data_IF_907562514016
#
_entry.id   IF_907562514016
#
_cell.length_a   1.000
_cell.length_b   1.000
_cell.length_c   1.000
_cell.angle_alpha   90.00
_cell.angle_beta   90.00
_cell.angle_gamma   90.00
#
_symmetry.space_group_name_H-M   'P 1'
#
loop_
_entity.id
_entity.type
_entity.pdbx_description
1 polymer ?
#
# COMPACT_ATOMS: atom_id res chain seq x y z
N UNK A 1 0.18 -33.86 -46.92
CA UNK A 1 0.01 -32.73 -47.06
C UNK A 1 -1.76 -32.89 -46.05
N UNK A 2 -1.86 -33.16 -45.04
CA UNK A 2 -4.29 -33.50 -44.20
C UNK A 2 -3.53 -32.05 -43.88
N UNK A 3 -4.21 -31.35 -43.31
CA UNK A 3 -4.49 -30.00 -42.50
C UNK A 3 -5.64 -30.38 -41.33
N UNK A 4 -5.39 -31.20 -40.16
CA UNK A 4 -6.34 -31.26 -38.96
C UNK A 4 -6.04 -30.02 -38.50
N UNK A 5 -7.43 -29.80 -39.13
CA UNK A 5 -8.07 -28.28 -38.53
C UNK A 5 -8.57 -29.11 -36.92
N UNK A 6 -7.96 -28.40 -35.87
CA UNK A 6 -8.73 -28.43 -34.20
C UNK A 6 -9.81 -28.04 -34.36
N UNK A 7 -11.33 -28.42 -33.84
CA UNK A 7 -11.86 -27.33 -33.22
C UNK A 7 -12.03 -26.37 -32.42
N UNK A 8 -12.29 -25.49 -32.75
CA UNK A 8 -11.79 -24.29 -31.77
C UNK A 8 -12.92 -24.91 -30.57
N UNK A 9 -12.57 -24.53 -29.50
CA UNK A 9 -13.49 -24.74 -28.08
C UNK A 9 -13.90 -23.29 -28.21
N UNK A 10 -15.18 -23.45 -28.26
CA UNK A 10 -16.03 -22.07 -28.43
C UNK A 10 -16.09 -22.28 -26.70
N UNK A 11 -15.77 -21.44 -26.10
CA UNK A 11 -15.21 -20.67 -24.50
C UNK A 11 -17.06 -19.94 -24.65
N UNK A 12 -17.85 -21.07 -23.67
CA UNK A 12 -19.23 -21.23 -23.40
C UNK A 12 -19.50 -19.77 -22.58
N UNK A 13 -20.00 -18.56 -22.90
CA UNK A 13 -20.17 -17.38 -21.75
C UNK A 13 -21.21 -17.89 -20.69
N UNK A 14 -20.59 -17.96 -19.55
CA UNK A 14 -21.67 -18.87 -18.66
C UNK A 14 -22.57 -18.11 -18.13
N UNK A 15 -23.70 -18.32 -18.08
CA UNK A 15 -25.18 -17.02 -18.28
C UNK A 15 -25.09 -17.48 -16.81
N UNK A 16 -25.15 -16.01 -15.62
CA UNK A 16 -25.34 -15.98 -14.45
C UNK A 16 -26.90 -16.40 -14.17
N UNK A 17 -26.27 -17.38 -13.45
CA UNK A 17 -27.81 -18.35 -12.64
C UNK A 17 -28.67 -17.53 -11.91
N UNK A 18 -30.00 -17.43 -11.67
CA UNK A 18 -30.06 -16.81 -10.35
C UNK A 18 -30.10 -17.03 -8.92
N UNK A 19 -28.93 -18.16 -8.83
CA UNK A 19 -28.21 -18.49 -7.78
C UNK A 19 -26.83 -17.40 -7.73
N UNK A 20 -26.64 -17.06 -8.56
CA UNK A 20 -25.40 -16.58 -8.96
C UNK A 20 -25.70 -14.86 -8.36
N UNK A 21 -26.35 -14.01 -8.17
CA UNK A 21 -27.04 -12.63 -8.02
C UNK A 21 -27.66 -13.07 -6.28
N UNK A 22 -28.13 -14.19 -6.00
CA UNK A 22 -28.43 -14.38 -4.15
C UNK A 22 -26.89 -14.44 -3.99
N UNK A 23 -25.59 -14.70 -4.36
CA UNK A 23 -24.58 -14.82 -3.82
C UNK A 23 -23.94 -13.57 -4.04
N UNK A 24 -23.89 -12.69 -5.23
CA UNK A 24 -23.37 -11.21 -5.16
C UNK A 24 -24.09 -10.46 -4.24
N UNK A 25 -25.73 -10.20 -4.05
CA UNK A 25 -26.38 -9.83 -3.27
C UNK A 25 -26.43 -10.14 -1.70
N UNK A 26 -25.38 -11.14 -0.80
CA UNK A 26 -24.86 -11.53 -0.42
C UNK A 26 -23.58 -11.14 0.04
N UNK A 27 -22.70 -10.84 -0.98
CA UNK A 27 -21.15 -9.75 -0.34
C UNK A 27 -21.76 -8.98 -0.75
N UNK A 28 -22.41 -8.35 -1.21
CA UNK A 28 -22.54 -6.53 -1.89
C UNK A 28 -22.89 -6.00 -0.49
N UNK A 29 -24.06 -6.72 0.69
CA UNK A 29 -23.93 -5.83 1.63
C UNK A 29 -22.82 -5.71 2.90
N UNK A 30 -21.99 -6.19 2.63
CA UNK A 30 -20.67 -6.61 3.60
C UNK A 30 -19.85 -5.38 3.27
N UNK A 31 -19.61 -5.65 1.61
CA UNK A 31 -18.83 -4.81 0.91
C UNK A 31 -19.09 -3.50 0.90
N UNK A 32 -20.51 -3.17 0.89
CA UNK A 32 -20.87 -1.93 0.74
C UNK A 32 -21.05 -0.90 2.16
N UNK A 33 -21.22 -1.66 3.34
CA UNK A 33 -21.15 -1.40 4.41
C UNK A 33 -19.20 -1.06 4.82
N UNK A 34 -18.25 -1.94 4.07
CA UNK A 34 -16.68 -1.10 4.31
C UNK A 34 -16.85 -0.08 3.92
N UNK A 35 -17.27 -0.47 2.82
CA UNK A 35 -17.28 0.72 1.74
C UNK A 35 -17.53 2.18 2.26
N UNK A 36 -18.99 1.75 2.60
CA UNK A 36 -19.17 3.03 2.96
C UNK A 36 -18.80 3.81 4.40
N UNK A 37 -17.83 2.79 5.30
CA UNK A 37 -17.08 2.98 6.18
C UNK A 37 -16.21 3.83 6.13
N UNK A 38 -15.43 3.75 4.78
CA UNK A 38 -14.28 3.98 4.62
C UNK A 38 -14.61 5.36 4.01
N UNK A 39 -15.57 5.32 3.15
CA UNK A 39 -15.37 6.77 1.87
C UNK A 39 -16.34 7.60 2.76
N UNK A 40 -17.16 7.40 3.79
CA UNK A 40 -17.63 8.85 4.42
C UNK A 40 -16.87 9.48 5.12
N UNK A 41 -15.48 8.74 6.12
CA UNK A 41 -14.73 9.92 6.66
C UNK A 41 -13.85 10.13 5.73
N UNK A 42 -13.01 9.89 4.80
CA UNK A 42 -12.54 10.48 3.89
C UNK A 42 -13.26 11.70 2.97
N UNK A 43 -14.46 11.20 2.55
CA UNK A 43 -15.27 12.91 2.01
C UNK A 43 -15.10 13.24 3.15
N UNK A 44 -15.89 13.29 4.59
CA UNK A 44 -16.38 14.11 5.27
C UNK A 44 -14.90 14.99 5.78
N UNK A 45 -13.63 14.74 5.76
CA UNK A 45 -12.30 15.19 5.98
C UNK A 45 -11.91 15.62 4.58
N UNK A 46 -12.12 15.48 3.48
CA UNK A 46 -12.30 16.58 2.19
C UNK A 46 -13.35 17.64 2.13
N UNK A 47 -13.93 17.24 3.15
CA UNK A 47 -14.83 18.39 2.60
C UNK A 47 -15.33 19.51 4.19
N UNK A 48 -13.91 18.97 4.59
CA UNK A 48 -13.41 19.86 6.37
C UNK A 48 -12.63 20.64 5.52
N UNK A 49 -11.84 20.09 4.96
CA UNK A 49 -10.51 20.73 4.33
C UNK A 49 -11.00 21.94 3.38
N UNK A 50 -11.92 22.15 2.76
CA UNK A 50 -12.92 23.10 1.69
C UNK A 50 -13.81 24.08 2.44
N UNK A 51 -14.22 23.03 3.83
CA UNK A 51 -15.42 24.00 4.36
C UNK A 51 -14.99 24.84 5.86
N UNK A 52 -13.97 25.49 5.60
CA UNK A 52 -13.65 25.76 6.86
C UNK A 52 -14.50 26.93 7.99
N UNK A 53 -14.36 26.68 9.57
CA UNK A 53 -15.36 27.35 10.65
C UNK A 53 -14.63 28.80 10.50
N UNK A 54 -15.40 29.70 9.81
CA UNK A 54 -15.37 30.82 10.41
C UNK A 54 -14.92 31.18 11.94
N UNK A 55 -14.57 32.54 12.25
CA UNK A 55 -14.37 32.97 13.63
C UNK A 55 -16.31 33.08 14.07
N UNK A 56 -16.55 33.62 13.43
CA UNK A 56 -18.36 33.78 13.27
C UNK A 56 -19.08 32.24 13.43
N UNK A 57 -18.22 31.28 13.71
CA UNK A 57 -19.55 30.04 13.26
C UNK A 57 -19.91 29.64 12.03
N UNK A 58 -20.01 30.54 10.93
CA UNK A 58 -20.53 30.41 9.69
C UNK A 58 -19.57 29.01 9.13
N UNK A 59 -19.64 28.32 8.00
CA UNK A 59 -18.86 27.89 7.57
C UNK A 59 -18.82 28.59 6.57
N UNK A 60 -17.28 28.61 5.75
CA UNK A 60 -17.41 29.23 5.03
C UNK A 60 -16.61 28.48 3.60
N UNK A 61 -16.74 28.59 2.34
CA UNK A 61 -15.92 27.78 1.09
C UNK A 61 -14.57 28.20 0.94
N UNK A 62 -13.54 27.87 1.78
CA UNK A 62 -12.05 28.23 1.41
C UNK A 62 -10.97 27.63 1.14
N UNK A 63 -10.44 27.94 -0.13
CA UNK A 63 -9.40 27.16 -0.50
C UNK A 63 -8.15 27.60 -0.08
N UNK A 64 -7.81 28.24 1.22
CA UNK A 64 -6.87 29.36 1.67
C UNK A 64 -5.66 28.16 2.20
N UNK A 65 -6.46 27.07 2.57
CA UNK A 65 -5.62 25.70 3.06
C UNK A 65 -5.19 25.26 2.28
N UNK A 66 -5.18 24.48 0.86
CA UNK A 66 -4.73 24.37 0.24
C UNK A 66 -3.57 25.28 -0.17
N UNK A 67 -4.34 26.81 -0.48
CA UNK A 67 -3.12 27.29 -1.03
C UNK A 67 -2.10 28.08 0.31
N UNK A 68 -2.08 27.41 1.53
CA UNK A 68 -1.07 27.50 2.41
C UNK A 68 -0.68 26.43 2.37
N UNK A 69 -0.86 25.51 1.78
CA UNK A 69 -0.14 23.84 2.40
C UNK A 69 1.19 24.03 0.70
N UNK A 70 0.32 24.80 -0.29
CA UNK A 70 1.59 24.60 -1.42
C UNK A 70 2.32 25.91 -1.42
N UNK A 71 2.11 26.92 -0.33
CA UNK A 71 3.03 28.50 -0.17
C UNK A 71 4.03 28.07 1.02
N UNK A 72 3.30 27.33 2.17
CA UNK A 72 4.56 27.00 3.30
C UNK A 72 5.53 26.03 2.43
N UNK A 73 6.88 26.71 3.12
CA UNK A 73 8.14 25.74 3.20
C UNK A 73 8.31 25.09 3.81
N UNK A 74 8.02 24.69 5.15
CA UNK A 74 8.17 23.75 6.16
C UNK A 74 6.86 22.36 5.32
N UNK A 75 5.56 22.78 5.09
CA UNK A 75 4.56 21.84 4.72
C UNK A 75 5.30 21.25 2.85
N UNK A 76 5.72 21.91 2.61
CA UNK A 76 6.83 21.77 1.17
C UNK A 76 8.07 20.32 1.18
N UNK A 77 8.56 21.12 2.28
CA UNK A 77 10.13 20.19 2.89
C UNK A 77 9.48 18.54 3.28
N UNK A 78 8.59 18.75 4.03
CA UNK A 78 8.23 17.20 4.63
C UNK A 78 7.46 16.53 3.90
N UNK A 79 6.72 17.02 2.70
CA UNK A 79 6.16 16.51 1.33
C UNK A 79 7.74 15.92 0.70
N UNK A 80 8.44 16.45 0.37
CA UNK A 80 9.59 16.47 -0.38
C UNK A 80 10.29 15.44 0.41
N UNK A 81 10.97 15.35 1.40
CA UNK A 81 11.07 13.89 2.09
C UNK A 81 10.47 13.01 2.25
N UNK A 82 9.34 13.05 2.38
CA UNK A 82 8.30 11.94 2.14
C UNK A 82 8.21 11.12 0.82
N UNK A 83 8.12 11.82 -0.19
CA UNK A 83 8.20 11.37 -1.70
C UNK A 83 9.88 11.02 -1.86
N UNK A 84 10.52 12.07 -1.44
CA UNK A 84 12.05 11.46 -2.06
C UNK A 84 12.61 9.99 -1.13
N UNK A 85 11.80 9.92 0.08
CA UNK A 85 12.51 8.67 1.12
C UNK A 85 11.58 7.70 0.19
N UNK A 86 10.29 8.12 0.20
CA UNK A 86 8.93 6.16 -0.77
C UNK A 86 9.67 6.26 -2.18
N UNK A 87 10.30 7.14 -2.55
CA UNK A 87 10.80 6.70 -4.04
C UNK A 87 12.07 5.85 -4.21
N UNK A 88 12.95 6.42 -3.29
CA UNK A 88 14.28 5.79 -3.07
C UNK A 88 13.90 4.18 -2.30
N UNK A 89 13.25 4.41 -1.66
CA UNK A 89 12.93 3.06 -0.87
C UNK A 89 11.77 1.83 -1.88
N UNK A 90 11.09 2.71 -2.85
CA UNK A 90 10.42 2.00 -4.24
C UNK A 90 11.07 1.83 -4.85
N UNK A 91 12.71 2.34 -5.88
CA UNK A 91 13.39 1.84 -6.13
C UNK A 91 14.04 0.63 -5.80
N UNK A 92 14.70 1.06 -4.53
CA UNK A 92 15.39 -0.38 -3.91
C UNK A 92 14.79 -1.48 -3.95
N UNK A 93 13.31 -1.68 -3.37
CA UNK A 93 12.55 -2.47 -2.95
C UNK A 93 12.63 -3.31 -4.65
N UNK A 94 12.28 -2.27 -5.89
CA UNK A 94 12.27 -2.91 -7.18
C UNK A 94 13.73 -3.49 -7.40
N UNK A 95 14.63 -3.09 -7.21
CA UNK A 95 16.31 -3.43 -7.44
C UNK A 95 16.43 -4.29 -7.08
N UNK A 96 16.35 -4.78 -5.56
CA UNK A 96 16.29 -6.02 -4.81
C UNK A 96 15.14 -6.87 -4.84
N UNK A 97 13.66 -6.59 -4.92
CA UNK A 97 12.98 -7.21 -4.69
C UNK A 97 12.38 -7.93 -5.92
N UNK A 98 12.79 -7.45 -7.13
CA UNK A 98 12.00 -7.75 -8.24
C UNK A 98 13.22 -8.94 -8.61
N UNK A 99 14.54 -8.84 -8.24
CA UNK A 99 15.06 -10.20 -8.92
C UNK A 99 15.29 -11.51 -8.00
N UNK A 100 14.45 -11.15 -7.04
CA UNK A 100 14.39 -12.30 -5.90
C UNK A 100 13.15 -12.73 -5.83
N UNK A 101 12.14 -12.13 -6.35
CA UNK A 101 11.04 -12.44 -6.95
C UNK A 101 10.52 -13.55 -7.58
N UNK A 102 12.07 -12.86 -8.65
CA UNK A 102 11.76 -13.43 -10.40
C UNK A 102 12.89 -15.01 -10.05
N UNK A 103 13.91 -15.11 -9.17
CA UNK A 103 14.40 -16.21 -8.98
C UNK A 103 13.82 -17.16 -8.12
N UNK A 104 12.69 -16.74 -7.07
CA UNK A 104 11.58 -17.49 -6.33
C UNK A 104 10.88 -18.33 -7.11
N UNK A 105 10.14 -17.56 -8.43
CA UNK A 105 9.34 -18.13 -9.01
C UNK A 105 9.82 -19.01 -9.73
N UNK A 106 10.93 -19.36 -10.09
CA UNK A 106 11.42 -20.46 -10.82
C UNK A 106 12.47 -21.47 -9.83
N UNK A 107 12.60 -21.15 -8.76
CA UNK A 107 13.11 -21.92 -7.94
C UNK A 107 12.29 -22.42 -6.76
N UNK A 108 12.68 -23.88 -6.76
CA UNK A 108 11.16 -25.30 -5.55
C UNK A 108 11.99 -25.29 -4.94
N UNK A 109 13.33 -25.30 -4.74
CA UNK A 109 14.77 -25.44 -3.62
C UNK A 109 13.93 -25.10 -2.15
N UNK A 110 15.00 -25.59 -0.73
CA UNK A 110 14.52 -25.07 0.51
C UNK A 110 14.99 -23.94 0.56
N UNK A 111 16.26 -23.19 0.35
CA UNK A 111 15.97 -21.98 -0.25
C UNK A 111 15.17 -21.11 0.10
N UNK A 112 14.20 -21.05 -1.25
CA UNK A 112 13.01 -20.72 -1.92
C UNK A 112 12.32 -20.31 -0.13
N UNK A 113 11.91 -21.47 0.16
CA UNK A 113 11.14 -21.26 1.50
C UNK A 113 11.54 -20.33 2.40
N UNK A 114 12.60 -20.61 2.91
CA UNK A 114 13.20 -20.03 3.73
C UNK A 114 13.41 -18.11 3.59
N UNK A 115 13.59 -17.61 2.53
CA UNK A 115 13.43 -16.63 2.25
C UNK A 115 12.12 -16.10 1.86
N UNK A 116 10.98 -17.16 1.63
CA UNK A 116 10.03 -16.64 1.57
C UNK A 116 9.18 -16.39 3.20
N UNK A 117 9.58 -17.81 4.09
CA UNK A 117 9.60 -17.15 5.42
C UNK A 117 10.06 -15.71 6.09
N UNK A 118 11.25 -15.23 5.83
CA UNK A 118 11.75 -14.44 6.09
C UNK A 118 10.91 -12.73 5.71
N UNK A 119 10.56 -12.64 4.45
CA UNK A 119 9.96 -11.88 3.85
C UNK A 119 8.05 -11.96 4.81
N UNK A 120 8.11 -12.68 4.75
CA UNK A 120 6.57 -12.55 5.82
C UNK A 120 6.74 -11.85 7.27
N UNK A 121 8.22 -12.09 7.18
CA UNK A 121 8.13 -12.14 8.89
C UNK A 121 8.27 -11.14 9.64
N UNK A 122 8.83 -9.96 8.81
CA UNK A 122 8.22 -8.18 9.05
C UNK A 122 6.69 -8.22 9.21
N UNK A 123 5.80 -8.71 8.25
CA UNK A 123 4.68 -8.07 8.48
C UNK A 123 3.71 -8.81 9.89
N UNK A 124 4.49 -10.12 10.76
CA UNK A 124 3.84 -9.89 11.80
C UNK A 124 4.63 -8.99 13.27
N UNK A 125 5.64 -7.99 12.84
CA UNK A 125 5.97 -7.60 13.55
C UNK A 125 5.53 -5.84 13.55
N UNK A 126 4.84 -5.35 14.96
CA UNK A 126 4.39 -4.29 14.57
C UNK A 126 5.61 -3.37 13.95
N UNK A 127 5.06 -2.52 13.29
CA UNK A 127 6.15 -1.53 12.74
C UNK A 127 7.10 -0.33 14.36
N UNK A 128 6.06 -0.31 15.29
CA UNK A 128 6.93 0.28 16.25
C UNK A 128 8.37 -0.42 17.01
N UNK A 129 7.79 -1.76 16.86
CA UNK A 129 9.10 -2.65 17.27
C UNK A 129 10.14 -2.38 16.23
N UNK A 130 9.57 -2.57 15.33
CA UNK A 130 10.93 -2.51 13.89
C UNK A 130 12.00 -1.39 14.14
N UNK A 131 10.53 -0.77 14.55
CA UNK A 131 11.62 0.71 14.43
C UNK A 131 12.49 0.83 15.61
N UNK A 132 12.21 0.58 17.00
CA UNK A 132 13.03 0.16 17.91
C UNK A 132 14.27 -0.27 17.56
N UNK A 133 14.06 -1.54 17.21
CA UNK A 133 14.84 -2.36 16.72
C UNK A 133 16.48 -1.68 15.94
N UNK A 134 15.70 -0.86 14.66
CA UNK A 134 16.73 -0.43 13.86
C UNK A 134 17.48 0.70 14.90
N UNK A 135 16.29 1.91 15.51
CA UNK A 135 17.18 2.82 16.33
C UNK A 135 17.98 2.19 16.92
N UNK A 136 18.45 1.03 17.63
CA UNK A 136 19.07 0.28 18.52
C UNK A 136 20.35 -0.63 17.92
N UNK A 137 19.77 -1.16 16.65
CA UNK A 137 21.10 -1.58 16.11
C UNK A 137 22.12 -0.23 15.16
N UNK A 138 21.37 0.25 14.69
CA UNK A 138 22.19 2.04 13.65
C UNK A 138 22.21 2.75 14.43
N UNK A 139 21.96 3.02 15.76
CA UNK A 139 21.70 4.51 16.19
C UNK A 139 23.43 4.69 17.32
N UNK A 140 23.54 5.78 17.79
CA UNK A 140 25.15 5.87 18.38
C UNK A 140 25.22 4.99 19.79
N UNK A 141 26.36 4.17 20.21
CA UNK A 141 26.93 2.72 20.59
C UNK A 141 25.37 1.89 20.04
N UNK A 142 24.94 1.78 18.96
CA UNK A 142 24.48 0.53 18.77
C UNK A 142 25.51 -0.73 18.00
N UNK A 143 24.86 -1.55 18.01
CA UNK A 143 26.02 -2.97 17.32
C UNK A 143 26.62 -2.55 16.01
N UNK A 144 25.87 -2.16 15.40
CA UNK A 144 26.77 -0.93 14.42
C UNK A 144 27.85 -0.19 14.44
N UNK A 145 27.72 0.78 15.26
CA UNK A 145 28.76 1.57 15.71
C UNK A 145 29.51 1.08 16.01
N UNK A 146 29.60 0.26 17.24
CA UNK A 146 30.11 -1.00 18.00
C UNK A 146 30.95 -1.41 17.25
N UNK A 147 30.75 -2.13 15.87
CA UNK A 147 31.26 -2.75 15.27
C UNK A 147 32.10 -2.43 14.19
N UNK A 148 32.15 -1.00 13.68
CA UNK A 148 33.08 -0.19 13.43
C UNK A 148 33.79 1.04 13.50
N UNK A 149 33.48 1.54 15.27
CA UNK A 149 34.54 1.91 15.70
C UNK A 149 35.59 1.05 16.84
N UNK A 150 35.37 -0.35 16.58
CA UNK A 150 36.02 -1.15 17.35
C UNK A 150 37.52 -1.75 16.16
#
# INVERSE_FOLDING_TARGET
MSTDTAPAVLRRHRSINRGSSIGLLLVALPVFLLAWLIIFPIFSAVVGTIFVRGPDGATEFSLASYRFFFTDGYSLSNLWVTLWTTAVCGILLLAIGLPIALYLRFSQGRLAAYVQGLAIFPMFVPSIILAYALIRTIGPNGTVDLLLNS
#
